data_IF_481993535729
#
_entry.id   IF_481993535729
#
_cell.length_a   1.000
_cell.length_b   1.000
_cell.length_c   1.000
_cell.angle_alpha   90.00
_cell.angle_beta   90.00
_cell.angle_gamma   90.00
#
_symmetry.space_group_name_H-M   'P 1'
#
loop_
_entity.id
_entity.type
_entity.pdbx_description
1 polymer ?
#
# COMPACT_ATOMS: atom_id res chain seq x y z
N UNK A 1 10.69 12.64 19.34
CA UNK A 1 10.60 11.96 18.23
C UNK A 1 11.10 10.34 18.21
N UNK A 2 12.19 10.12 18.78
CA UNK A 2 12.62 8.80 18.50
C UNK A 2 12.14 7.97 19.69
N UNK A 3 11.66 8.69 20.61
CA UNK A 3 11.32 7.66 21.80
C UNK A 3 9.74 6.92 21.58
N UNK A 4 8.75 8.19 20.63
CA UNK A 4 7.60 7.47 20.40
C UNK A 4 7.54 6.82 19.36
N UNK A 5 8.22 6.73 18.35
CA UNK A 5 8.54 5.96 17.39
C UNK A 5 8.58 4.83 17.85
N UNK A 6 10.06 4.28 18.72
CA UNK A 6 10.04 3.49 19.76
C UNK A 6 8.88 2.70 19.85
N UNK A 7 8.30 3.32 20.59
CA UNK A 7 7.03 3.02 21.42
C UNK A 7 5.82 2.51 20.38
N UNK A 8 6.08 3.08 19.35
CA UNK A 8 4.82 2.72 18.43
C UNK A 8 5.67 1.87 17.34
N UNK A 9 6.67 0.94 17.22
CA UNK A 9 7.13 0.11 16.30
C UNK A 9 7.02 -0.94 17.42
N UNK A 10 7.25 -0.53 19.13
CA UNK A 10 7.32 -1.86 19.53
C UNK A 10 5.59 -2.35 19.60
N UNK A 11 4.64 -1.63 19.69
CA UNK A 11 3.00 -1.44 19.43
C UNK A 11 3.47 -2.71 17.85
N UNK A 12 4.18 -1.88 17.04
CA UNK A 12 3.79 -2.74 15.53
C UNK A 12 4.12 -4.20 15.73
N UNK A 13 5.29 -4.27 16.12
CA UNK A 13 5.79 -6.01 15.88
C UNK A 13 5.13 -6.90 17.36
N UNK A 14 4.58 -6.77 17.91
CA UNK A 14 3.53 -6.90 18.86
C UNK A 14 2.18 -7.06 18.42
N UNK A 15 1.36 -6.22 17.63
CA UNK A 15 0.17 -6.57 16.83
C UNK A 15 -0.13 -7.28 16.63
N UNK A 16 -0.99 -8.22 17.08
CA UNK A 16 -1.70 -9.80 16.53
C UNK A 16 -2.22 -9.75 14.58
N UNK A 17 -2.88 -8.41 14.78
CA UNK A 17 -3.36 -7.82 13.66
C UNK A 17 -2.61 -8.34 12.67
N UNK A 18 -1.20 -7.39 12.97
CA UNK A 18 -0.11 -7.57 11.65
C UNK A 18 0.26 -8.69 11.09
N UNK A 19 0.46 -9.65 12.06
CA UNK A 19 0.71 -10.98 11.22
C UNK A 19 -0.59 -11.67 11.25
N UNK A 20 -1.62 -11.45 11.75
CA UNK A 20 -2.93 -12.49 10.37
C UNK A 20 -3.14 -12.01 9.13
N UNK A 21 -3.06 -10.51 9.51
CA UNK A 21 -3.07 -9.79 7.75
C UNK A 21 -1.94 -10.64 6.99
N UNK A 22 -0.79 -10.29 7.30
CA UNK A 22 0.61 -10.73 7.03
C UNK A 22 0.35 -12.50 6.15
N UNK A 23 0.03 -13.02 7.43
CA UNK A 23 -0.88 -14.46 6.68
C UNK A 23 -1.84 -14.44 5.83
N UNK A 24 -2.39 -13.53 6.13
CA UNK A 24 -3.96 -14.08 4.93
C UNK A 24 -3.23 -13.72 3.76
N UNK A 25 -3.01 -12.33 3.82
CA UNK A 25 -2.34 -11.75 2.25
C UNK A 25 -1.62 -12.91 1.65
N UNK A 26 -0.61 -13.19 2.75
CA UNK A 26 0.81 -14.45 1.90
C UNK A 26 -0.14 -15.77 1.44
N UNK A 27 -1.35 -16.14 2.28
CA UNK A 27 -2.22 -17.54 1.73
C UNK A 27 -2.88 -17.36 0.40
N UNK A 28 -3.46 -15.71 0.19
CA UNK A 28 -4.08 -15.66 -0.54
C UNK A 28 -2.76 -15.35 -2.15
N UNK A 29 -1.95 -15.16 -2.01
CA UNK A 29 -0.84 -14.55 -3.18
C UNK A 29 -0.80 -16.42 -3.81
N UNK A 30 -0.31 -17.21 -2.75
CA UNK A 30 0.06 -18.29 -2.97
C UNK A 30 -1.09 -19.23 -3.23
N UNK A 31 -2.55 -18.90 -3.07
CA UNK A 31 -3.61 -20.00 -3.41
C UNK A 31 -3.77 -18.78 -4.98
N UNK A 32 -3.67 -18.06 -5.45
CA UNK A 32 -3.77 -16.77 -6.57
C UNK A 32 -3.21 -17.98 -7.71
N UNK A 33 -1.44 -18.01 -7.31
CA UNK A 33 -0.67 -18.87 -8.12
C UNK A 33 -1.75 -20.05 -8.51
N UNK A 34 -1.76 -20.87 -7.15
CA UNK A 34 -2.09 -22.22 -7.56
C UNK A 34 -3.75 -22.36 -8.46
N UNK A 35 -4.25 -21.78 -8.53
CA UNK A 35 -5.53 -21.05 -9.34
C UNK A 35 -5.81 -20.75 -10.19
N UNK A 36 -4.50 -20.03 -10.80
CA UNK A 36 -4.11 -20.03 -12.46
C UNK A 36 -3.66 -21.14 -12.76
N UNK A 37 -2.51 -21.82 -12.31
CA UNK A 37 -2.16 -23.36 -12.46
C UNK A 37 -2.90 -23.99 -12.73
N UNK A 38 -4.11 -24.25 -11.85
CA UNK A 38 -5.66 -25.09 -11.91
C UNK A 38 -6.13 -24.17 -13.25
N UNK A 39 -6.29 -23.11 -13.38
CA UNK A 39 -6.99 -22.67 -14.31
C UNK A 39 -6.26 -23.36 -15.68
N UNK A 40 -5.27 -22.98 -16.27
CA UNK A 40 -4.34 -23.72 -17.00
C UNK A 40 -4.77 -25.02 -17.71
N UNK A 41 -4.51 -26.04 -17.14
CA UNK A 41 -5.53 -27.09 -17.11
C UNK A 41 -6.88 -27.31 -17.43
N UNK A 42 -7.35 -26.42 -17.76
CA UNK A 42 -9.01 -26.17 -17.70
C UNK A 42 -9.39 -25.78 -18.99
N UNK A 43 -8.91 -24.32 -19.30
CA UNK A 43 -9.01 -23.47 -20.30
C UNK A 43 -7.52 -23.03 -20.45
N UNK A 44 -7.11 -23.70 -21.80
CA UNK A 44 -6.22 -22.86 -22.92
C UNK A 44 -6.00 -21.19 -22.74
N UNK A 45 -7.01 -20.63 -22.09
CA UNK A 45 -7.07 -19.06 -22.31
C UNK A 45 -6.27 -18.38 -20.96
N UNK A 46 -6.33 -19.41 -20.36
CA UNK A 46 -5.67 -19.25 -18.57
C UNK A 46 -4.59 -19.53 -18.75
N UNK A 47 -3.13 -18.90 -18.88
CA UNK A 47 -1.73 -19.50 -18.65
C UNK A 47 -1.13 -18.69 -17.59
N UNK A 48 -0.11 -19.20 -17.06
CA UNK A 48 0.77 -18.67 -15.93
C UNK A 48 1.55 -17.83 -16.76
N UNK A 49 1.32 -16.55 -17.02
CA UNK A 49 2.25 -15.50 -17.69
C UNK A 49 3.98 -15.34 -17.06
N UNK A 50 3.99 -15.79 -16.05
CA UNK A 50 4.98 -15.41 -15.39
C UNK A 50 6.45 -16.42 -15.70
N UNK A 51 7.74 -16.02 -16.32
CA UNK A 51 8.65 -16.68 -16.63
C UNK A 51 9.26 -17.31 -15.22
N UNK A 52 9.59 -16.90 -13.79
CA UNK A 52 9.62 -17.64 -12.79
C UNK A 52 9.06 -16.93 -11.31
N UNK A 53 10.08 -17.55 -10.20
CA UNK A 53 9.13 -17.12 -8.80
C UNK A 53 9.19 -15.64 -9.12
N UNK A 54 10.49 -15.14 -8.95
CA UNK A 54 11.02 -13.89 -9.17
C UNK A 54 10.33 -12.99 -10.04
N UNK A 55 10.00 -12.90 -10.70
CA UNK A 55 9.04 -12.38 -11.67
C UNK A 55 7.05 -11.55 -11.04
N UNK A 56 7.04 -13.55 -10.83
CA UNK A 56 5.57 -13.50 -9.79
C UNK A 56 5.88 -12.98 -8.40
N UNK A 57 6.74 -13.02 -7.81
CA UNK A 57 7.06 -12.15 -6.61
C UNK A 57 7.11 -10.82 -6.35
N UNK A 58 7.63 -10.35 -7.67
CA UNK A 58 7.57 -8.76 -8.02
C UNK A 58 6.07 -8.16 -8.09
N UNK A 59 5.15 -9.14 -8.38
CA UNK A 59 4.07 -8.44 -8.77
C UNK A 59 3.34 -8.30 -6.89
N UNK A 60 4.11 -8.50 -5.83
CA UNK A 60 3.39 -8.11 -4.53
C UNK A 60 3.87 -6.86 -4.37
N UNK A 61 4.46 -5.90 -5.44
CA UNK A 61 4.40 -4.61 -5.11
C UNK A 61 3.81 -3.54 -6.39
N UNK A 62 3.03 -4.33 -6.81
CA UNK A 62 2.33 -3.62 -7.88
C UNK A 62 1.11 -4.37 -8.17
N UNK A 63 0.41 -5.48 -7.34
CA UNK A 63 -0.52 -5.64 -7.20
C UNK A 63 -1.95 -5.52 -6.24
N UNK A 64 -2.94 -5.43 -6.86
CA UNK A 64 -4.53 -4.93 -5.99
C UNK A 64 -4.83 -5.12 -4.69
N UNK A 65 -3.62 -6.76 -4.25
CA UNK A 65 -4.51 -7.60 -3.32
C UNK A 65 -3.65 -6.39 -2.07
N UNK A 66 -2.75 -6.29 -2.27
CA UNK A 66 -1.70 -5.30 -1.20
C UNK A 66 -2.27 -4.13 -0.58
N UNK A 67 -2.84 -3.43 -1.36
CA UNK A 67 -3.44 -1.97 -0.74
C UNK A 67 -4.71 -2.22 0.16
N UNK A 68 -5.15 -4.08 -0.24
CA UNK A 68 -6.76 -3.56 0.82
C UNK A 68 -6.23 -4.58 1.99
N UNK A 69 -5.08 -5.13 2.28
CA UNK A 69 -4.54 -5.20 3.22
C UNK A 69 -3.45 -4.14 4.20
N UNK A 70 -3.10 -3.58 3.15
CA UNK A 70 -2.49 -1.84 4.36
C UNK A 70 -3.85 -1.08 4.76
N UNK A 71 -4.79 -1.32 3.63
CA UNK A 71 -6.63 -0.31 4.36
C UNK A 71 -6.78 -0.63 5.35
N UNK A 72 -6.58 -2.13 6.16
CA UNK A 72 -7.46 -2.83 6.95
C UNK A 72 -6.49 -2.78 7.86
N UNK A 73 -5.41 -2.84 8.09
CA UNK A 73 -4.09 -3.06 8.73
C UNK A 73 -4.10 -1.57 9.65
N UNK A 74 -3.49 -0.59 8.73
CA UNK A 74 -3.39 0.71 9.14
C UNK A 74 -4.95 1.48 9.85
N UNK A 75 -5.77 1.12 9.14
CA UNK A 75 -7.07 1.65 9.69
C UNK A 75 -6.95 0.89 11.23
N UNK A 76 -6.81 -0.38 11.70
CA UNK A 76 -7.00 -0.73 13.12
C UNK A 76 -5.79 -0.56 14.23
N UNK A 77 -4.71 -0.52 13.42
CA UNK A 77 -3.49 0.31 13.90
C UNK A 77 -3.55 1.39 14.66
N UNK A 78 -3.91 2.53 13.66
CA UNK A 78 -3.73 4.02 14.11
C UNK A 78 -5.11 4.20 14.65
N UNK A 79 -6.46 4.00 14.37
CA UNK A 79 -7.24 3.78 15.20
C UNK A 79 -7.84 3.12 16.64
N UNK A 80 -6.29 2.03 17.04
CA UNK A 80 -6.54 1.53 18.25
C UNK A 80 -6.27 2.77 19.57
N UNK A 81 -5.55 3.54 19.11
CA UNK A 81 -5.43 4.37 20.98
C UNK A 81 -6.56 5.22 20.53
N UNK A 82 -7.46 5.82 19.95
CA UNK A 82 -8.30 6.14 20.08
C UNK A 82 -9.84 5.49 20.57
N UNK A 83 -10.08 4.44 19.49
CA UNK A 83 -10.94 3.51 20.52
C UNK A 83 -10.63 3.26 21.92
N UNK A 84 -9.14 2.98 22.18
CA UNK A 84 -8.84 2.37 23.77
C UNK A 84 -8.79 3.65 24.69
N UNK A 85 -8.94 4.84 24.14
CA UNK A 85 -9.00 6.40 24.77
C UNK A 85 -7.55 6.63 25.01
N UNK A 86 -6.56 5.78 24.68
CA UNK A 86 -5.05 5.85 25.12
C UNK A 86 -3.92 7.09 24.42
N UNK A 87 -4.91 7.60 23.52
CA UNK A 87 -4.30 9.13 22.40
C UNK A 87 -4.03 10.00 23.30
N UNK A 88 -5.07 9.89 24.46
CA UNK A 88 -4.91 11.30 25.43
C UNK A 88 -3.77 11.61 26.34
N UNK A 89 -3.34 10.07 26.87
CA UNK A 89 -1.74 9.59 27.28
C UNK A 89 -0.63 10.10 26.90
N UNK A 90 -0.70 9.52 25.38
CA UNK A 90 0.41 10.18 24.67
C UNK A 90 0.68 12.08 24.35
N UNK A 91 -0.62 12.48 24.28
CA UNK A 91 -0.74 14.01 24.12
C UNK A 91 -0.54 14.53 25.82
N UNK A 92 -0.67 14.01 27.16
CA UNK A 92 -0.69 14.28 28.19
C UNK A 92 0.81 14.14 28.47
N UNK A 93 1.84 13.27 27.90
CA UNK A 93 2.94 13.20 27.92
C UNK A 93 4.37 14.45 27.73
N UNK A 94 3.30 15.27 26.74
CA UNK A 94 4.35 16.76 26.47
C UNK A 94 4.15 16.31 24.35
N UNK A 95 4.23 15.36 24.39
CA UNK A 95 4.10 15.31 22.86
C UNK A 95 3.45 16.52 21.80
N UNK A 96 4.33 16.59 21.05
CA UNK A 96 3.75 17.37 20.56
C UNK A 96 2.45 16.76 18.87
N UNK A 97 1.20 17.33 18.52
CA UNK A 97 0.18 16.33 17.68
C UNK A 97 1.08 16.26 16.33
N UNK A 98 1.94 16.79 15.77
CA UNK A 98 2.64 16.71 14.50
C UNK A 98 3.87 15.70 14.79
N UNK A 99 4.46 15.59 15.96
CA UNK A 99 5.12 14.28 15.75
C UNK A 99 4.28 13.04 16.31
N UNK A 100 3.38 13.50 17.26
CA UNK A 100 2.30 11.91 17.35
C UNK A 100 1.74 11.37 15.51
N UNK A 101 1.37 12.35 14.84
CA UNK A 101 1.07 11.92 13.31
C UNK A 101 2.38 11.69 12.46
N UNK A 102 3.44 11.97 12.61
CA UNK A 102 4.43 11.61 11.63
C UNK A 102 4.71 10.17 11.95
N UNK A 103 4.70 9.90 13.43
CA UNK A 103 5.27 8.69 14.37
C UNK A 103 4.00 7.75 13.59
N UNK A 104 3.09 8.10 13.85
CA UNK A 104 1.69 6.84 13.30
C UNK A 104 2.15 7.04 11.49
N UNK A 105 2.44 7.93 10.78
CA UNK A 105 2.80 7.64 9.49
C UNK A 105 3.96 7.41 9.12
N UNK A 106 5.51 6.78 9.59
CA UNK A 106 6.46 6.32 9.93
C UNK A 106 5.91 5.40 9.71
N UNK A 107 5.56 4.39 11.50
CA UNK A 107 5.21 2.99 11.55
C UNK A 107 4.17 2.35 10.36
N UNK A 108 2.65 3.30 10.11
CA UNK A 108 2.13 2.86 8.73
C UNK A 108 3.44 2.22 7.57
N UNK A 109 3.88 3.01 7.24
CA UNK A 109 4.85 2.52 5.92
C UNK A 109 5.72 1.51 6.14
N UNK A 110 6.23 1.30 7.55
CA UNK A 110 7.48 0.44 7.94
C UNK A 110 6.17 -1.12 7.64
N UNK A 111 4.94 -1.26 7.93
CA UNK A 111 3.92 -1.92 8.31
C UNK A 111 3.33 -2.22 6.39
N UNK A 112 3.36 -1.20 6.03
CA UNK A 112 2.98 -1.12 4.53
C UNK A 112 4.07 -2.45 3.27
N UNK A 113 5.31 -1.97 4.20
CA UNK A 113 6.79 -2.46 3.51
C UNK A 113 6.91 -4.10 4.25
N UNK A 114 6.57 -4.22 5.43
CA UNK A 114 6.34 -5.68 5.72
C UNK A 114 5.32 -6.83 5.08
N UNK A 115 4.24 -5.94 5.20
CA UNK A 115 3.24 -6.70 4.09
C UNK A 115 3.39 -7.08 2.97
N UNK A 116 3.94 -5.72 1.81
CA UNK A 116 4.43 -6.20 0.61
C UNK A 116 5.62 -7.10 0.80
N UNK A 117 6.53 -7.30 1.37
CA UNK A 117 8.20 -8.43 1.83
C UNK A 117 7.40 -9.63 1.82
N UNK A 118 6.09 -9.92 2.77
CA UNK A 118 6.01 -11.37 3.32
C UNK A 118 5.02 -11.44 1.99
N UNK A 119 4.20 -11.23 1.25
CA UNK A 119 3.88 -11.40 -0.22
C UNK A 119 4.69 -11.33 -1.04
N UNK A 120 5.79 -10.86 -1.70
CA UNK A 120 7.05 -10.77 -2.01
C UNK A 120 7.46 -12.27 -1.78
N UNK A 121 7.52 -12.74 -0.59
CA UNK A 121 8.30 -13.93 -0.68
C UNK A 121 7.00 -14.99 -0.69
N UNK A 122 5.83 -15.07 -0.33
CA UNK A 122 4.85 -15.73 -0.41
C UNK A 122 4.48 -16.34 -2.52
N UNK A 123 4.80 -14.75 -2.62
CA UNK A 123 4.92 -14.91 -4.69
C UNK A 123 5.44 -15.78 -4.69
N UNK A 124 7.09 -15.32 -4.41
CA UNK A 124 8.72 -15.72 -4.88
C UNK A 124 8.51 -17.36 -4.62
N UNK A 125 8.43 -17.82 -3.54
CA UNK A 125 8.00 -19.18 -3.01
C UNK A 125 6.99 -20.23 -3.74
N UNK A 126 5.51 -19.41 -4.24
CA UNK A 126 4.82 -20.31 -4.97
C UNK A 126 4.89 -20.19 -6.28
N UNK A 127 5.81 -19.06 -6.93
CA UNK A 127 5.82 -18.83 -8.72
C UNK A 127 7.18 -19.84 -8.60
N UNK A 128 7.77 -20.01 -7.96
CA UNK A 128 8.80 -20.83 -8.22
C UNK A 128 8.71 -22.17 -8.10
N UNK A 129 7.47 -22.62 -7.09
CA UNK A 129 7.58 -24.42 -7.08
C UNK A 129 6.53 -24.66 -7.87
N UNK A 130 5.48 -23.31 -8.85
CA UNK A 130 4.65 -23.34 -10.52
C UNK A 130 6.01 -23.69 -11.56
N UNK A 131 7.13 -22.86 -11.43
CA UNK A 131 7.71 -22.80 -12.79
C UNK A 131 8.86 -23.61 -13.15
N UNK A 132 9.72 -24.22 -11.76
CA UNK A 132 10.69 -24.45 -11.15
C UNK A 132 11.84 -23.93 -11.42
N UNK A 133 12.43 -22.63 -11.64
CA UNK A 133 12.81 -21.66 -11.65
C UNK A 133 12.69 -19.96 -10.68
N UNK A 134 13.56 -20.23 -9.76
CA UNK A 134 14.13 -19.35 -9.12
C UNK A 134 13.36 -17.82 -10.02
N UNK A 135 14.62 -17.70 -11.26
CA UNK A 135 15.05 -16.06 -11.24
C UNK A 135 16.30 -16.11 -11.05
N UNK A 136 16.59 -14.96 -11.63
CA UNK A 136 18.21 -14.15 -11.28
C UNK A 136 17.89 -12.84 -11.92
N UNK A 137 18.63 -11.76 -10.57
CA UNK A 137 18.61 -10.30 -11.12
C UNK A 137 20.37 -10.30 -11.70
N UNK A 138 20.01 -10.32 -13.09
CA UNK A 138 21.15 -10.13 -14.27
C UNK A 138 20.88 -8.98 -14.80
N UNK A 139 21.57 -8.28 -15.70
CA UNK A 139 21.75 -7.47 -16.62
C UNK A 139 20.61 -6.29 -16.06
N UNK A 140 20.28 -6.16 -17.21
CA UNK A 140 18.83 -4.78 -17.02
C UNK A 140 18.25 -5.23 -16.81
N UNK A 141 17.71 -6.01 -16.27
CA UNK A 141 16.64 -6.91 -15.49
C UNK A 141 16.64 -6.14 -13.99
N UNK A 142 17.39 -6.48 -13.65
CA UNK A 142 18.05 -6.14 -12.00
C UNK A 142 17.99 -4.31 -11.90
N UNK A 143 18.16 -3.80 -12.91
CA UNK A 143 18.74 -2.18 -12.81
C UNK A 143 16.95 -1.63 -12.88
N UNK A 144 16.20 -2.55 -13.59
CA UNK A 144 14.78 -2.13 -14.20
C UNK A 144 13.44 -2.50 -12.80
N UNK A 145 14.15 -3.65 -12.38
CA UNK A 145 13.03 -4.42 -10.80
C UNK A 145 13.49 -3.32 -10.09
N UNK A 146 14.47 -2.70 -9.48
CA UNK A 146 15.42 -2.13 -8.72
C UNK A 146 14.94 -0.83 -8.82
N UNK A 147 14.72 -0.15 -10.11
CA UNK A 147 13.90 0.99 -10.12
C UNK A 147 12.34 1.02 -10.01
N UNK A 148 11.74 -0.16 -10.08
CA UNK A 148 10.31 -0.45 -9.99
C UNK A 148 9.92 -0.10 -8.70
N UNK A 149 10.60 -1.23 -8.16
CA UNK A 149 10.58 -1.17 -6.32
C UNK A 149 10.69 0.03 -5.60
N UNK A 150 12.02 0.93 -5.78
CA UNK A 150 11.89 1.92 -5.27
C UNK A 150 10.64 3.07 -5.60
N UNK A 151 9.84 3.10 -6.71
CA UNK A 151 8.88 4.04 -7.05
C UNK A 151 8.13 3.28 -6.33
N UNK A 152 7.68 1.86 -6.32
CA UNK A 152 6.34 1.61 -5.62
C UNK A 152 6.58 1.70 -4.09
N UNK A 153 7.74 1.69 -4.00
CA UNK A 153 7.35 1.95 -2.33
C UNK A 153 7.29 3.71 -1.97
N UNK A 154 7.66 4.78 -2.79
CA UNK A 154 7.24 5.84 -2.64
C UNK A 154 5.89 6.28 -2.62
N UNK A 155 4.98 4.88 -3.92
CA UNK A 155 3.78 4.74 -4.10
C UNK A 155 3.17 4.44 -2.75
N UNK A 156 3.28 3.44 -2.03
CA UNK A 156 2.48 3.01 -1.11
C UNK A 156 2.98 3.57 0.02
N UNK A 157 4.14 4.41 0.43
CA UNK A 157 4.19 5.53 1.03
C UNK A 157 3.58 6.83 1.08
N UNK A 158 2.69 7.13 -0.03
CA UNK A 158 1.93 7.71 -0.14
C UNK A 158 0.63 7.02 0.15
N UNK A 159 0.24 5.95 -0.53
CA UNK A 159 -0.93 5.25 0.10
C UNK A 159 -1.01 5.65 1.93
N UNK A 160 0.31 5.25 2.12
CA UNK A 160 -0.03 5.22 3.25
C UNK A 160 -0.51 6.34 4.17
N UNK A 161 -0.14 7.56 3.60
CA UNK A 161 -0.44 8.74 4.46
C UNK A 161 -1.92 9.10 4.00
N UNK A 162 -1.95 8.69 2.93
CA UNK A 162 -3.69 9.16 2.28
C UNK A 162 -4.48 8.00 3.88
N UNK A 163 -4.44 6.86 3.96
CA UNK A 163 -4.91 6.25 5.08
C UNK A 163 -4.82 6.58 6.62
N UNK A 164 -3.62 6.72 6.87
CA UNK A 164 -3.25 7.68 7.60
C UNK A 164 -4.32 8.83 8.43
N UNK A 165 -3.96 9.75 7.26
CA UNK A 165 -4.48 11.02 7.21
C UNK A 165 -6.14 10.66 7.53
N UNK A 166 -6.94 9.72 6.99
CA UNK A 166 -8.54 9.44 6.78
C UNK A 166 -8.55 8.67 8.46
N UNK A 167 -7.28 7.89 8.73
CA UNK A 167 -7.91 7.53 10.40
C UNK A 167 -7.43 8.56 11.13
N UNK A 168 -7.05 9.82 11.18
CA UNK A 168 -6.85 10.76 11.91
C UNK A 168 -7.89 11.85 12.20
N UNK A 169 -8.65 11.89 10.88
CA UNK A 169 -10.21 12.46 10.81
C UNK A 169 -11.02 11.68 11.49
N UNK A 170 -11.40 10.23 10.97
CA UNK A 170 -12.59 9.73 11.72
C UNK A 170 -12.08 9.12 12.97
N UNK A 171 -11.41 8.41 13.62
CA UNK A 171 -10.70 8.43 14.83
C UNK A 171 -12.01 6.84 15.25
N UNK A 172 -12.32 6.39 14.13
CA UNK A 172 -12.99 4.92 14.66
C UNK A 172 -12.59 3.81 13.86
N UNK A 173 -12.27 2.66 14.40
CA UNK A 173 -11.85 1.94 14.01
C UNK A 173 -12.71 1.78 12.85
N UNK A 174 -14.08 1.25 12.81
CA UNK A 174 -14.81 0.67 12.03
C UNK A 174 -15.21 1.27 10.90
N UNK A 175 -15.38 2.64 11.23
CA UNK A 175 -15.61 3.87 10.42
C UNK A 175 -14.13 4.46 9.05
N UNK A 176 -13.13 4.22 9.86
CA UNK A 176 -12.11 4.32 9.29
C UNK A 176 -11.86 3.08 8.16
N UNK A 177 -12.16 2.03 8.52
CA UNK A 177 -11.65 0.20 7.90
C UNK A 177 -12.75 0.93 6.68
N UNK A 178 -13.79 0.77 7.18
CA UNK A 178 -15.18 1.41 5.70
C UNK A 178 -14.67 2.13 4.41
N UNK A 179 -13.96 3.51 5.54
CA UNK A 179 -14.00 4.38 4.21
C UNK A 179 -12.35 4.31 3.44
N UNK A 180 -11.88 3.73 4.51
CA UNK A 180 -10.02 3.35 3.63
C UNK A 180 -10.35 2.06 2.42
N UNK A 181 -11.07 1.07 2.76
CA UNK A 181 -10.97 0.01 1.69
C UNK A 181 -12.23 0.85 0.49
N UNK A 182 -13.43 1.97 0.95
CA UNK A 182 -14.03 2.15 -0.11
C UNK A 182 -13.40 3.10 -1.23
N UNK A 183 -12.44 3.97 -0.40
CA UNK A 183 -11.64 5.04 -1.03
C UNK A 183 -10.47 3.97 -2.25
N UNK A 184 -10.20 3.37 -1.34
CA UNK A 184 -9.05 2.41 -2.35
C UNK A 184 -9.49 1.58 -3.64
N UNK A 185 -11.09 0.88 -3.17
CA UNK A 185 -11.13 -0.43 -4.27
C UNK A 185 -12.56 0.33 -5.28
N UNK A 186 -13.34 1.16 -4.89
CA UNK A 186 -14.32 1.64 -5.59
C UNK A 186 -13.90 3.02 -5.78
N UNK A 187 -14.13 3.98 -4.60
CA UNK A 187 -14.20 5.53 -5.39
C UNK A 187 -13.29 6.03 -5.92
N UNK A 188 -11.98 5.38 -5.67
CA UNK A 188 -10.92 6.01 -6.59
C UNK A 188 -10.93 6.05 -8.25
N UNK A 189 -11.00 4.86 -8.50
CA UNK A 189 -11.01 4.89 -10.23
C UNK A 189 -12.18 5.32 -10.59
N UNK A 190 -13.42 5.43 -10.29
CA UNK A 190 -14.70 5.91 -10.22
C UNK A 190 -15.01 7.41 -10.35
N UNK A 191 -14.07 8.46 -9.62
CA UNK A 191 -13.97 9.45 -9.89
C UNK A 191 -13.20 10.36 -10.67
N UNK A 192 -11.98 8.88 -11.23
CA UNK A 192 -11.41 9.69 -12.16
C UNK A 192 -11.80 9.44 -13.75
N UNK A 193 -12.47 8.22 -13.73
CA UNK A 193 -13.75 8.42 -14.67
C UNK A 193 -14.38 8.67 -15.62
N UNK A 194 -14.87 9.29 -14.49
CA UNK A 194 -16.20 10.79 -14.32
C UNK A 194 -15.99 12.21 -14.66
N UNK A 195 -14.41 11.88 -14.22
CA UNK A 195 -14.10 13.51 -14.51
C UNK A 195 -13.69 13.79 -15.90
N UNK A 196 -13.17 12.59 -16.47
CA UNK A 196 -12.46 12.31 -17.96
C UNK A 196 -14.10 12.34 -18.46
N UNK A 197 -15.23 11.63 -17.94
CA UNK A 197 -16.28 12.57 -18.57
C UNK A 197 -16.77 13.84 -18.50
N UNK A 198 -16.69 14.07 -17.64
CA UNK A 198 -17.15 15.39 -17.76
C UNK A 198 -16.33 16.69 -18.60
N UNK A 199 -14.96 16.05 -18.39
CA UNK A 199 -14.01 17.05 -19.79
C UNK A 199 -13.81 16.83 -21.48
N UNK A 200 -15.19 15.46 -21.44
CA UNK A 200 -15.19 14.89 -22.92
C UNK A 200 -14.16 14.38 -23.24
N UNK A 201 -13.08 13.25 -22.48
CA UNK A 201 -11.91 12.83 -22.66
C UNK A 201 -10.97 14.17 -22.87
N UNK A 202 -10.63 15.04 -22.92
CA UNK A 202 -9.72 15.54 -23.63
C UNK A 202 -8.53 15.98 -22.63
N UNK A 203 -8.95 15.55 -21.13
CA UNK A 203 -7.83 15.25 -20.34
C UNK A 203 -8.29 14.20 -19.57
N UNK A 204 -6.92 13.06 -19.81
CA UNK A 204 -6.78 11.81 -19.03
C UNK A 204 -6.59 11.57 -17.47
N UNK A 205 -7.23 12.19 -16.71
CA UNK A 205 -7.48 12.31 -14.76
C UNK A 205 -7.00 11.01 -14.67
N UNK A 206 -7.43 9.89 -15.02
CA UNK A 206 -6.78 9.04 -14.36
C UNK A 206 -5.32 8.20 -14.44
N UNK A 207 -4.46 8.94 -15.81
CA UNK A 207 -3.16 9.20 -15.69
C UNK A 207 -2.55 9.64 -14.78
N UNK A 208 -3.03 10.21 -13.44
CA UNK A 208 -2.42 11.20 -12.54
C UNK A 208 -2.97 10.77 -10.91
N UNK A 209 -3.82 9.23 -11.39
CA UNK A 209 -4.39 8.82 -10.12
C UNK A 209 -3.19 7.78 -9.75
N UNK A 210 -3.23 7.70 -8.31
CA UNK A 210 -2.19 7.16 -7.70
C UNK A 210 -2.79 5.66 -7.90
N UNK A 211 -3.40 5.06 -7.68
CA UNK A 211 -3.36 3.81 -7.90
C UNK A 211 -3.43 3.25 -9.56
N UNK A 212 -3.54 4.20 -10.63
CA UNK A 212 -2.88 3.80 -11.90
C UNK A 212 -1.68 3.95 -11.73
N UNK A 213 -0.77 4.67 -11.30
CA UNK A 213 0.38 4.84 -11.25
C UNK A 213 1.29 3.45 -10.88
N UNK A 214 0.33 3.46 -9.78
CA UNK A 214 1.27 1.91 -9.11
C UNK A 214 0.03 0.45 -10.17
N UNK A 215 -0.56 0.37 -10.76
CA UNK A 215 -0.72 -0.86 -11.61
C UNK A 215 -0.03 -0.66 -12.73
N UNK A 216 0.73 0.45 -13.19
CA UNK A 216 1.48 0.97 -14.67
C UNK A 216 2.39 -0.44 -14.55
N UNK A 217 3.24 -0.46 -13.14
CA UNK A 217 4.31 -1.58 -13.35
C UNK A 217 4.12 -2.49 -13.48
N UNK A 218 2.76 -3.39 -13.06
CA UNK A 218 2.11 -4.49 -13.78
C UNK A 218 2.28 -4.62 -14.84
N UNK A 219 1.85 -4.00 -16.08
CA UNK A 219 1.65 -4.20 -17.40
C UNK A 219 3.17 -4.12 -18.07
N UNK A 220 4.17 -2.94 -17.72
CA UNK A 220 5.30 -2.89 -17.62
C UNK A 220 6.04 -2.30 -16.90
N UNK A 221 7.37 -3.27 -16.73
CA UNK A 221 8.23 -3.41 -15.76
C UNK A 221 9.13 -2.14 -15.84
N UNK A 222 9.28 -1.68 -17.11
CA UNK A 222 10.65 -0.49 -17.70
C UNK A 222 9.55 0.32 -18.41
N UNK A 223 8.66 1.37 -18.07
CA UNK A 223 8.15 2.17 -18.38
C UNK A 223 8.99 2.98 -19.33
N UNK A 224 8.07 4.49 -20.08
CA UNK A 224 9.46 5.28 -20.74
C UNK A 224 9.00 6.40 -19.49
N UNK A 225 10.49 7.14 -19.36
CA UNK A 225 10.64 8.15 -18.50
C UNK A 225 9.50 8.98 -18.41
N UNK A 226 8.76 9.28 -19.03
CA UNK A 226 7.85 10.58 -18.82
C UNK A 226 6.86 9.44 -18.30
N UNK A 227 6.53 8.25 -18.01
CA UNK A 227 5.59 7.94 -16.76
C UNK A 227 5.85 7.28 -15.75
N UNK A 228 7.56 7.45 -15.88
CA UNK A 228 8.23 7.78 -14.16
C UNK A 228 8.60 8.22 -13.75
N UNK A 229 8.75 9.94 -14.50
CA UNK A 229 8.26 10.82 -13.65
C UNK A 229 7.41 11.21 -13.58
N UNK A 230 5.81 10.99 -14.09
CA UNK A 230 4.68 11.28 -13.80
C UNK A 230 4.59 10.35 -12.42
N UNK A 231 4.85 8.76 -12.18
CA UNK A 231 4.67 8.41 -10.91
C UNK A 231 5.81 8.70 -9.51
N UNK A 232 6.55 9.37 -10.03
CA UNK A 232 7.35 9.96 -8.63
C UNK A 232 6.35 11.07 -8.43
N UNK A 233 6.32 12.39 -9.18
CA UNK A 233 5.57 13.10 -8.90
C UNK A 233 4.33 12.98 -8.66
N UNK A 234 3.45 12.22 -9.13
CA UNK A 234 1.82 12.17 -8.54
C UNK A 234 2.38 11.40 -7.00
N UNK A 235 3.23 10.05 -6.50
CA UNK A 235 3.82 9.98 -5.62
C UNK A 235 3.92 11.00 -4.21
N UNK A 236 5.16 11.84 -4.24
CA UNK A 236 5.80 13.40 -4.09
C UNK A 236 4.01 13.94 -3.77
N UNK A 237 3.29 14.27 -4.66
CA UNK A 237 2.52 15.34 -4.22
C UNK A 237 1.19 14.75 -3.35
N UNK A 238 0.69 13.24 -3.80
CA UNK A 238 -0.04 13.11 -2.74
C UNK A 238 0.62 12.75 -0.99
N UNK A 239 1.43 12.07 -1.09
CA UNK A 239 2.50 12.29 0.09
C UNK A 239 2.33 13.78 0.72
N UNK A 240 2.76 14.46 0.22
CA UNK A 240 3.26 15.97 0.61
C UNK A 240 1.75 16.70 0.88
N UNK A 241 0.48 16.61 0.59
CA UNK A 241 -0.89 16.93 0.40
C UNK A 241 -1.78 15.82 1.42
N UNK A 242 -1.49 15.07 1.38
CA UNK A 242 -2.20 14.13 2.68
C UNK A 242 -1.31 14.22 4.07
N UNK A 243 0.20 14.14 4.21
CA UNK A 243 1.05 14.94 5.08
C UNK A 243 0.04 16.10 5.33
N UNK A 244 -0.06 16.86 4.67
CA UNK A 244 -0.24 18.52 5.06
C UNK A 244 -1.52 18.78 5.49
N UNK A 245 -2.78 18.19 4.81
CA UNK A 245 -3.74 17.79 5.83
C UNK A 245 -4.32 16.56 6.85
N UNK A 246 -3.81 16.10 6.78
CA UNK A 246 -3.58 15.14 7.93
C UNK A 246 -3.42 15.24 9.28
N UNK A 247 -1.97 16.44 9.06
CA UNK A 247 -1.57 17.37 10.35
C UNK A 247 -2.21 18.52 10.46
N UNK A 248 -2.54 19.33 9.65
CA UNK A 248 -3.52 20.19 9.94
C UNK A 248 -4.84 19.58 10.67
N UNK A 249 -5.60 18.95 10.33
CA UNK A 249 -6.55 18.21 10.89
C UNK A 249 -6.87 17.71 12.23
N UNK A 250 -5.91 17.06 12.41
CA UNK A 250 -5.13 16.58 13.54
C UNK A 250 -4.37 17.37 14.49
N UNK A 251 -4.26 18.71 14.70
CA UNK A 251 -3.60 19.54 15.00
C UNK A 251 -4.99 20.37 15.54
N UNK A 252 -5.79 20.82 15.02
CA UNK A 252 -6.87 21.67 15.54
C UNK A 252 -8.02 20.81 16.33
N UNK A 253 -7.35 19.85 16.28
CA UNK A 253 -8.82 18.67 16.99
C UNK A 253 -8.47 18.87 18.70
N UNK A 254 -9.68 18.78 19.19
CA UNK A 254 -9.59 18.03 20.90
C UNK A 254 -9.81 16.87 20.95
N UNK A 255 -8.63 16.44 21.45
CA UNK A 255 -7.93 15.16 22.23
C UNK A 255 -8.72 14.61 23.65
N UNK A 256 -9.61 13.75 23.84
CA UNK A 256 -10.45 13.61 25.07
C UNK A 256 -10.05 12.31 25.61
#
# INVERSE_FOLDING_TARGET
>A
MLRLLRSDFYRLFRSKSLYICALVAGLLMIGSAYMVKWGSRVSEEIVFSYKDGLSYGLMAFNGGDVHLFMAIFISIFVTAEFTYGTMKNTVSKGFSKIMIYLSKFITACVASYFLILVMFVAGLVSGTLITGEVGSFTGSFALHALRMVGIELLLHAALSSILVMVAMIIRNGGGTMAVNIIAIVTVGPVIYQLLELFFDHRIEFTKYSLRNNVMLYNAIMAPPMEDILRSILVGICFLVVTLAIGILAFKNSDVK
#
